data_IF_114920656292
#
_entry.id   IF_114920656292
#
_cell.length_a   1.000
_cell.length_b   1.000
_cell.length_c   1.000
_cell.angle_alpha   90.00
_cell.angle_beta   90.00
_cell.angle_gamma   90.00
#
_symmetry.space_group_name_H-M   'P 1'
#
loop_
_entity.id
_entity.type
_entity.pdbx_description
1 polymer ?
#
# COMPACT_ATOMS: atom_id res chain seq x y z
N UNK A 1 -30.51 34.82 48.36
CA UNK A 1 -29.94 34.12 47.79
C UNK A 1 -29.66 34.28 46.10
N UNK A 2 -28.52 34.65 45.32
CA UNK A 2 -28.49 34.09 43.60
C UNK A 2 -27.65 32.93 43.27
N UNK A 3 -28.61 32.34 42.70
CA UNK A 3 -27.85 31.26 42.50
C UNK A 3 -26.53 31.00 41.34
N UNK A 4 -25.54 30.40 41.16
CA UNK A 4 -24.40 30.52 41.04
C UNK A 4 -24.74 29.67 39.28
N UNK A 5 -25.00 30.56 38.07
CA UNK A 5 -25.48 29.98 37.03
C UNK A 5 -24.16 28.98 36.44
N UNK A 6 -25.03 27.95 35.95
CA UNK A 6 -24.22 27.07 35.32
C UNK A 6 -23.49 27.39 33.94
N UNK A 7 -22.30 27.68 33.83
CA UNK A 7 -21.65 28.08 32.87
C UNK A 7 -20.76 27.15 32.22
N UNK A 8 -21.80 26.49 30.66
CA UNK A 8 -20.87 25.90 29.86
C UNK A 8 -19.70 25.60 29.62
N UNK A 9 -18.88 24.29 30.20
CA UNK A 9 -17.35 24.31 30.11
C UNK A 9 -17.21 25.11 28.36
N UNK A 10 -16.25 25.42 27.95
CA UNK A 10 -16.04 25.88 26.33
C UNK A 10 -15.38 24.94 26.15
N UNK A 11 -15.65 24.17 25.10
CA UNK A 11 -15.30 23.09 24.04
C UNK A 11 -13.66 22.93 24.13
N UNK A 12 -12.93 22.19 24.76
CA UNK A 12 -11.16 21.96 25.00
C UNK A 12 -11.42 21.87 23.11
N UNK A 13 -10.42 22.18 22.40
CA UNK A 13 -10.07 21.85 21.28
C UNK A 13 -9.43 20.78 21.53
N UNK A 14 -9.70 19.91 20.52
CA UNK A 14 -9.51 18.39 20.05
C UNK A 14 -7.97 18.15 20.10
N UNK A 15 -7.14 17.97 21.36
CA UNK A 15 -5.59 17.76 21.27
C UNK A 15 -5.04 17.10 20.23
N UNK A 16 -4.47 17.92 19.40
CA UNK A 16 -3.18 17.32 18.44
C UNK A 16 -3.54 15.56 18.52
N UNK A 17 -3.53 15.46 16.89
CA UNK A 17 -3.47 13.87 16.44
C UNK A 17 -2.85 13.15 17.06
N UNK A 18 -2.65 12.56 18.34
CA UNK A 18 -1.81 11.69 19.22
C UNK A 18 -1.58 10.47 18.34
N UNK A 19 -0.32 10.53 17.50
CA UNK A 19 0.50 9.87 16.74
C UNK A 19 0.46 8.57 17.08
N UNK A 20 -0.63 7.79 16.53
CA UNK A 20 -1.07 6.17 17.37
C UNK A 20 0.40 5.30 16.76
N UNK A 21 0.91 5.08 17.75
CA UNK A 21 1.71 3.67 17.70
C UNK A 21 1.42 2.76 16.73
N UNK A 22 2.37 2.62 15.67
CA UNK A 22 1.86 1.48 14.55
C UNK A 22 2.06 0.00 15.78
N UNK A 23 0.68 -0.48 15.17
CA UNK A 23 0.49 -1.60 15.86
C UNK A 23 1.03 -2.70 14.62
N UNK A 24 1.22 -4.23 15.18
CA UNK A 24 1.49 -5.39 14.51
C UNK A 24 0.62 -5.86 13.57
N UNK A 25 1.00 -6.07 12.66
CA UNK A 25 0.09 -6.63 11.43
C UNK A 25 -0.08 -8.20 11.33
N UNK A 26 -1.15 -8.82 11.81
CA UNK A 26 -1.35 -10.38 11.86
C UNK A 26 -1.02 -10.91 10.79
N UNK A 27 -1.27 -10.38 9.78
CA UNK A 27 -0.72 -10.97 7.63
C UNK A 27 0.47 -10.13 7.42
N UNK A 28 1.62 -10.11 7.77
CA UNK A 28 2.59 -9.71 7.39
C UNK A 28 3.38 -9.83 6.20
N UNK A 29 3.46 -11.58 6.57
CA UNK A 29 3.61 -12.36 4.96
C UNK A 29 3.25 -11.79 3.76
N UNK A 30 1.71 -12.26 4.16
CA UNK A 30 0.53 -12.19 2.74
C UNK A 30 0.86 -10.75 2.59
N UNK A 31 0.91 -9.82 2.61
CA UNK A 31 1.31 -8.28 2.76
C UNK A 31 2.38 -7.94 2.14
N UNK A 32 3.63 -8.57 2.43
CA UNK A 32 5.31 -8.73 1.75
C UNK A 32 5.03 -9.10 0.41
N UNK A 33 4.31 -10.20 0.70
CA UNK A 33 4.36 -11.12 -0.96
C UNK A 33 3.25 -10.56 -2.11
N UNK A 34 2.28 -9.70 -1.50
CA UNK A 34 1.69 -8.61 -2.49
C UNK A 34 2.67 -8.15 -3.23
N UNK A 35 3.40 -6.96 -1.70
CA UNK A 35 4.37 -5.98 -2.10
C UNK A 35 5.36 -6.32 -3.32
N UNK A 36 6.03 -7.77 -3.21
CA UNK A 36 6.88 -7.93 -3.57
C UNK A 36 6.29 -8.20 -4.97
N UNK A 37 5.46 -8.81 -5.40
CA UNK A 37 4.67 -9.41 -6.53
C UNK A 37 4.05 -8.27 -7.40
N UNK A 38 3.87 -7.24 -7.03
CA UNK A 38 3.73 -5.63 -7.33
C UNK A 38 4.95 -5.19 -7.83
N UNK A 39 5.91 -5.15 -6.82
CA UNK A 39 7.39 -4.62 -7.50
C UNK A 39 7.47 -5.78 -8.47
N UNK A 40 7.77 -6.52 -8.92
CA UNK A 40 8.00 -7.35 -9.76
C UNK A 40 7.38 -7.54 -11.32
N UNK A 41 5.76 -7.19 -11.02
CA UNK A 41 4.63 -6.95 -12.14
C UNK A 41 5.29 -5.55 -12.82
N UNK A 42 5.77 -4.93 -11.77
CA UNK A 42 6.16 -3.06 -12.49
C UNK A 42 7.47 -3.22 -13.13
N UNK A 43 8.50 -4.20 -12.59
CA UNK A 43 9.96 -4.42 -13.27
C UNK A 43 9.74 -5.48 -14.47
N UNK A 44 8.75 -5.89 -14.18
CA UNK A 44 7.96 -7.13 -15.71
C UNK A 44 7.86 -6.26 -16.94
N UNK A 45 6.64 -5.27 -16.46
CA UNK A 45 5.99 -4.46 -17.39
C UNK A 45 7.14 -3.30 -17.34
N UNK A 46 8.41 -2.89 -16.91
CA UNK A 46 9.39 -2.33 -17.61
C UNK A 46 10.30 -2.86 -18.36
N UNK A 47 10.31 -3.80 -18.27
CA UNK A 47 11.32 -4.98 -19.19
C UNK A 47 10.60 -5.33 -20.43
N UNK A 48 9.08 -5.53 -20.17
CA UNK A 48 8.89 -5.44 -21.79
C UNK A 48 8.87 -4.46 -22.35
N UNK A 49 8.70 -3.30 -21.96
CA UNK A 49 8.39 -1.84 -22.14
C UNK A 49 9.81 -1.64 -23.33
N UNK A 50 11.09 -2.01 -22.39
CA UNK A 50 12.41 -1.94 -23.06
C UNK A 50 12.77 -2.80 -23.89
N UNK A 51 12.57 -4.47 -23.60
CA UNK A 51 12.45 -5.52 -24.86
C UNK A 51 12.00 -4.85 -26.14
N UNK A 52 10.38 -4.37 -25.66
CA UNK A 52 9.77 -3.98 -27.32
C UNK A 52 10.70 -2.64 -28.10
N UNK A 53 10.78 -1.92 -27.34
CA UNK A 53 12.11 -1.23 -27.39
C UNK A 53 12.95 -1.37 -28.07
N UNK A 54 13.69 -2.03 -27.74
CA UNK A 54 15.29 -2.72 -28.40
C UNK A 54 15.17 -3.72 -29.53
N UNK A 55 13.67 -4.12 -29.71
CA UNK A 55 12.79 -4.93 -30.89
C UNK A 55 12.64 -3.84 -31.83
N UNK A 56 12.11 -2.81 -31.58
CA UNK A 56 11.91 -2.18 -32.50
C UNK A 56 13.21 -1.06 -33.66
N UNK A 57 14.42 -0.73 -32.68
CA UNK A 57 15.39 -0.63 -32.78
C UNK A 57 16.60 -1.71 -33.38
N UNK A 58 16.35 -2.40 -33.13
CA UNK A 58 17.66 -3.80 -33.73
C UNK A 58 17.25 -4.83 -34.56
N UNK A 59 15.61 -4.84 -34.27
CA UNK A 59 15.08 -5.67 -35.53
C UNK A 59 15.13 -7.22 -35.23
N UNK A 60 16.31 -7.45 -34.17
CA UNK A 60 15.99 -8.73 -34.08
C UNK A 60 15.32 -9.32 -32.98
N UNK A 61 14.72 -10.42 -33.64
CA UNK A 61 13.91 -11.39 -32.95
C UNK A 61 13.96 -12.13 -31.68
N UNK A 62 15.21 -12.39 -31.84
CA UNK A 62 16.08 -12.83 -30.24
C UNK A 62 15.49 -11.66 -29.12
N UNK A 63 15.37 -10.22 -29.56
CA UNK A 63 14.21 -9.54 -28.05
C UNK A 63 12.78 -10.04 -27.86
N UNK A 64 12.21 -10.00 -29.19
CA UNK A 64 11.12 -11.01 -28.60
C UNK A 64 10.68 -12.07 -27.63
N UNK A 65 11.70 -12.89 -27.61
CA UNK A 65 11.39 -13.77 -26.13
C UNK A 65 11.70 -13.44 -25.21
N UNK A 66 12.37 -12.95 -24.59
CA UNK A 66 12.88 -11.78 -23.42
C UNK A 66 11.39 -10.91 -23.01
N UNK A 67 10.73 -10.15 -24.30
CA UNK A 67 9.89 -9.41 -24.15
C UNK A 67 8.27 -9.84 -23.54
N UNK A 68 8.45 -11.69 -24.52
CA UNK A 68 7.26 -11.87 -24.12
C UNK A 68 7.04 -12.44 -22.84
N UNK A 69 8.67 -13.21 -22.03
CA UNK A 69 8.30 -13.61 -20.75
C UNK A 69 8.27 -12.91 -19.65
N UNK A 70 8.53 -11.19 -19.70
CA UNK A 70 8.22 -10.17 -19.07
C UNK A 70 6.68 -9.87 -18.82
N UNK A 71 6.12 -9.85 -20.33
CA UNK A 71 4.58 -9.94 -20.26
C UNK A 71 3.76 -10.95 -19.77
N UNK A 72 4.33 -12.10 -19.80
CA UNK A 72 3.65 -13.25 -19.00
C UNK A 72 3.69 -13.13 -17.65
N UNK A 73 5.36 -12.91 -16.86
CA UNK A 73 5.24 -12.61 -15.61
C UNK A 73 4.56 -11.15 -15.12
N UNK A 74 4.27 -10.13 -15.79
CA UNK A 74 3.66 -8.98 -15.47
C UNK A 74 2.15 -9.48 -15.41
N UNK A 75 1.61 -10.21 -16.44
CA UNK A 75 0.28 -10.80 -16.01
C UNK A 75 -0.05 -11.80 -15.06
N UNK A 76 0.73 -12.76 -14.83
CA UNK A 76 0.72 -13.45 -13.72
C UNK A 76 0.71 -13.21 -12.52
N UNK A 77 1.59 -11.78 -12.34
CA UNK A 77 1.79 -11.61 -10.86
C UNK A 77 0.66 -10.34 -10.86
N UNK A 78 0.29 -10.03 -11.66
CA UNK A 78 -1.26 -8.98 -11.79
C UNK A 78 -2.17 -10.25 -11.35
N UNK A 79 -2.50 -11.01 -12.01
CA UNK A 79 -3.75 -11.89 -11.41
C UNK A 79 -3.47 -12.47 -9.87
N UNK A 80 -2.23 -13.28 -9.85
CA UNK A 80 -1.59 -13.15 -8.28
C UNK A 80 -2.28 -12.35 -7.13
N UNK A 81 -1.38 -11.05 -7.49
CA UNK A 81 -1.80 -10.16 -6.26
C UNK A 81 -3.44 -9.50 -6.47
N UNK A 82 -4.35 -9.33 -7.65
CA UNK A 82 -5.27 -9.39 -7.78
C UNK A 82 -6.39 -10.66 -6.86
N UNK A 83 -6.05 -11.84 -6.90
CA UNK A 83 -6.91 -12.94 -5.93
C UNK A 83 -6.09 -12.56 -4.31
N UNK A 84 -5.11 -12.36 -3.84
CA UNK A 84 -4.36 -12.48 -2.79
C UNK A 84 -4.84 -10.69 -1.98
N UNK A 85 -5.11 -9.88 -2.81
CA UNK A 85 -5.39 -8.38 -2.66
C UNK A 85 -6.97 -8.40 -1.72
N UNK A 86 -7.78 -8.99 -2.24
CA UNK A 86 -9.22 -9.34 -1.65
C UNK A 86 -9.30 -9.84 -0.30
N UNK A 87 -8.32 -10.69 0.24
CA UNK A 87 -7.73 -11.02 1.34
C UNK A 87 -7.06 -10.62 2.29
N UNK A 88 -6.92 -9.05 2.17
CA UNK A 88 -5.74 -8.59 2.15
C UNK A 88 -6.66 -7.05 3.17
N UNK A 89 -7.44 -7.42 4.18
CA UNK A 89 -8.46 -6.43 4.80
C UNK A 89 -7.48 -5.82 6.28
N UNK A 90 -7.78 -4.76 6.62
CA UNK A 90 -6.92 -4.10 7.81
C UNK A 90 -8.02 -4.49 9.28
N UNK A 91 -7.23 -5.17 9.95
CA UNK A 91 -8.28 -5.59 11.10
C UNK A 91 -9.08 -4.52 12.09
N UNK A 92 -8.49 -3.23 12.05
CA UNK A 92 -9.14 -2.15 12.24
C UNK A 92 -10.90 -1.56 11.67
N UNK A 93 -10.50 -1.23 10.62
CA UNK A 93 -11.45 -0.62 10.18
C UNK A 93 -12.50 -1.64 8.56
N UNK A 94 -11.69 -3.07 8.89
CA UNK A 94 -12.16 -4.30 7.45
C UNK A 94 -12.01 -3.79 5.91
N UNK A 95 -11.33 -2.97 6.40
CA UNK A 95 -11.41 -1.89 4.42
C UNK A 95 -10.22 -2.96 4.06
N UNK A 96 -10.60 -2.98 2.60
CA UNK A 96 -9.53 -4.07 1.84
C UNK A 96 -8.27 -2.57 1.54
N UNK A 97 -6.73 -3.06 1.72
CA UNK A 97 -5.67 -2.59 2.47
C UNK A 97 -5.32 -1.93 0.78
N UNK A 98 -5.13 -2.76 -0.52
CA UNK A 98 -4.80 -2.35 -1.61
C UNK A 98 -5.86 -2.53 -2.67
N UNK A 99 -6.95 -1.86 -2.29
CA UNK A 99 -8.16 -2.18 -3.23
C UNK A 99 -9.18 -0.83 -2.89
N UNK A 100 -9.42 0.09 -3.94
CA UNK A 100 -9.90 1.58 -3.67
C UNK A 100 -11.21 1.01 -3.79
N UNK A 101 -11.97 1.67 -2.57
CA UNK A 101 -12.95 1.88 -2.48
C UNK A 101 -13.71 3.31 -2.62
N UNK A 102 -14.96 3.28 -2.49
CA UNK A 102 -15.90 4.35 -2.55
C UNK A 102 -16.18 5.51 -1.49
N UNK A 103 -15.16 5.04 -0.37
CA UNK A 103 -15.05 5.56 0.80
C UNK A 103 -13.99 6.59 1.22
N UNK A 104 -14.66 7.92 2.03
CA UNK A 104 -13.34 8.92 2.26
C UNK A 104 -12.53 8.13 2.47
N UNK A 105 -11.56 9.28 2.07
CA UNK A 105 -9.81 8.20 2.57
C UNK A 105 -9.48 9.88 3.78
N UNK A 106 -8.64 8.82 4.45
CA UNK A 106 -8.33 9.75 5.71
C UNK A 106 -7.02 11.21 5.34
N UNK A 107 -7.20 11.81 5.75
CA UNK A 107 -6.36 13.07 5.59
C UNK A 107 -4.54 12.93 5.73
N UNK A 108 -3.87 12.22 6.41
CA UNK A 108 -3.65 11.74 6.92
C UNK A 108 -2.39 10.27 6.12
N UNK A 109 -3.54 10.29 5.37
CA UNK A 109 -2.96 9.53 4.30
C UNK A 109 -2.15 9.30 3.43
N UNK A 110 -0.70 8.65 3.67
CA UNK A 110 0.31 9.25 2.60
C UNK A 110 0.72 8.95 1.18
N UNK A 111 1.01 9.91 0.34
CA UNK A 111 0.38 9.81 -1.04
C UNK A 111 1.80 10.17 -1.31
N UNK A 112 2.76 9.09 -1.72
CA UNK A 112 4.26 10.35 -3.15
C UNK A 112 3.18 10.93 -4.21
N UNK A 113 3.01 11.97 -4.26
CA UNK A 113 2.78 12.42 -5.83
C UNK A 113 3.87 12.02 -6.25
N UNK A 114 4.47 11.60 -7.54
CA UNK A 114 3.04 11.20 -8.67
C UNK A 114 2.19 10.07 -8.57
N UNK A 115 2.77 9.03 -7.32
CA UNK A 115 2.71 7.55 -7.40
C UNK A 115 0.81 7.59 -6.38
N UNK A 116 0.24 6.31 -6.87
CA UNK A 116 -0.85 6.11 -6.25
C UNK A 116 -0.94 5.85 -4.97
N UNK A 117 -1.54 5.66 -3.96
CA UNK A 117 -1.59 5.27 -2.32
C UNK A 117 -1.23 4.09 -2.30
N UNK A 118 -1.44 3.02 -3.23
CA UNK A 118 -0.95 1.47 -3.14
C UNK A 118 0.39 1.77 -3.75
N UNK A 119 0.97 2.64 -4.57
CA UNK A 119 2.71 2.10 -5.11
C UNK A 119 3.30 2.65 -3.80
N UNK A 120 2.13 3.74 -3.33
CA UNK A 120 3.30 4.65 -1.91
C UNK A 120 3.58 3.46 -0.95
N UNK A 121 2.19 2.73 -0.60
CA UNK A 121 2.05 1.70 0.72
C UNK A 121 2.98 0.75 0.37
N UNK A 122 3.07 0.14 -1.03
CA UNK A 122 3.78 -1.02 -1.43
C UNK A 122 5.49 -0.36 -1.09
N UNK A 123 6.38 0.97 -1.32
CA UNK A 123 7.49 1.46 -1.50
C UNK A 123 7.63 1.17 -0.19
N UNK A 124 6.70 2.13 1.16
CA UNK A 124 7.00 1.61 2.39
C UNK A 124 7.21 0.43 3.05
N UNK A 125 6.35 -0.17 2.41
CA UNK A 125 6.61 -1.81 2.95
C UNK A 125 7.93 -2.50 2.32
N UNK A 126 8.15 -2.02 1.17
CA UNK A 126 9.01 -3.06 1.05
C UNK A 126 10.71 -2.14 1.56
N UNK A 127 10.60 -0.97 1.90
CA UNK A 127 11.89 -0.12 2.42
C UNK A 127 12.37 0.21 3.82
N UNK A 128 10.75 0.62 4.28
CA UNK A 128 10.89 0.30 5.64
C UNK A 128 9.82 -0.48 6.68
N UNK A 129 9.17 -1.74 6.28
CA UNK A 129 8.63 -2.57 6.58
C UNK A 129 7.66 -1.88 7.20
N UNK A 130 6.89 -0.90 7.30
CA UNK A 130 5.57 -0.39 7.69
C UNK A 130 4.80 0.27 6.69
N UNK A 131 3.47 0.15 7.30
CA UNK A 131 2.28 0.73 6.05
C UNK A 131 1.22 1.52 6.74
N UNK A 132 0.71 2.35 6.24
CA UNK A 132 -0.28 3.15 6.79
C UNK A 132 -1.36 2.74 6.34
N UNK A 133 -2.69 2.77 7.05
CA UNK A 133 -4.16 2.07 5.95
C UNK A 133 -4.52 3.38 5.38
N UNK A 134 -5.07 3.46 4.11
CA UNK A 134 -6.00 4.43 3.48
C UNK A 134 -6.80 5.44 4.42
N UNK A 135 -7.85 4.17 4.76
CA UNK A 135 -8.98 4.63 5.35
C UNK A 135 -8.75 4.94 6.72
N UNK A 136 -8.42 4.23 7.77
CA UNK A 136 -8.23 4.54 9.38
C UNK A 136 -6.98 5.12 9.55
N UNK A 137 -5.93 5.39 8.45
CA UNK A 137 -4.88 6.36 9.24
C UNK A 137 -3.61 5.58 10.01
N UNK A 138 -4.18 4.41 10.54
CA UNK A 138 -3.42 3.65 11.47
C UNK A 138 -2.14 3.27 10.82
N UNK A 139 -1.04 3.54 11.21
CA UNK A 139 0.36 2.95 10.71
C UNK A 139 0.49 1.18 10.94
N UNK A 140 1.04 0.45 10.38
CA UNK A 140 1.15 -1.16 10.73
C UNK A 140 2.70 -1.55 10.69
N UNK A 141 3.61 -2.22 11.38
CA UNK A 141 4.42 -2.49 10.75
C UNK A 141 4.43 -4.35 10.76
N UNK A 142 4.93 -4.71 9.30
CA UNK A 142 5.70 -6.11 9.43
C UNK A 142 6.55 -5.96 10.00
N UNK A 143 6.56 -6.93 11.22
CA UNK A 143 8.00 -7.23 12.04
C UNK A 143 7.39 -7.63 13.30
N UNK A 144 7.10 -9.24 13.63
CA UNK A 144 6.58 -9.33 14.78
C UNK A 144 7.90 -10.33 14.98
N UNK A 145 9.19 -10.10 15.00
CA UNK A 145 10.03 -10.52 15.84
C UNK A 145 10.69 -9.86 16.77
N UNK A 146 9.97 -9.92 18.72
CA UNK A 146 10.46 -9.70 19.74
C UNK A 146 11.77 -10.77 18.89
N UNK A 147 12.92 -10.27 19.40
CA UNK A 147 13.59 -11.35 19.69
C UNK A 147 13.70 -10.94 21.58
N UNK A 148 12.77 -11.74 22.12
CA UNK A 148 13.58 -11.81 23.51
C UNK A 148 14.63 -13.38 23.07
#
# INVERSE_FOLDING_TARGET
MKDPGFQPADPRPIEAPRERRARHFPRSGRLLLVAVLLFAAFAGFAGFVAGVVMLGVTRERAWGWPALGCLGVFVLGRALVFVLADALTCPLCHGTVMKERRCRKHDDAFRLWPLSYRASAVLSVLGQGMFRCMYCGTLWRLGGKRRE
#
